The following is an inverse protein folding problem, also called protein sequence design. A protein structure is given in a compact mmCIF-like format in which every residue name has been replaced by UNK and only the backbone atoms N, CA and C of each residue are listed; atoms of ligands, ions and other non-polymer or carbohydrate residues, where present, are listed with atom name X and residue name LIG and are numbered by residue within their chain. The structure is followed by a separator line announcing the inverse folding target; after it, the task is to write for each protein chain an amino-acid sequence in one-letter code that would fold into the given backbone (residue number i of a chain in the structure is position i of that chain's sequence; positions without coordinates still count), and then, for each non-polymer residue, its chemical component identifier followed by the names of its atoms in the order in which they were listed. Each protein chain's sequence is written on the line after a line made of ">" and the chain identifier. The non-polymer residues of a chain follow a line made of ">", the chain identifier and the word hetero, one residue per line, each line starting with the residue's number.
data_IF_961901379286
#
_entry.id   IF_961901379286
#
_cell.length_a   1.000
_cell.length_b   1.000
_cell.length_c   1.000
_cell.angle_alpha   90.00
_cell.angle_beta   90.00
_cell.angle_gamma   90.00
#
_symmetry.space_group_name_H-M   'P 1'
#
loop_
_entity.id
_entity.type
_entity.pdbx_description
1 polymer ?
#
# COMPACT_ATOMS: atom_id res chain seq x y z
N UNK A 1 -2.50 30.13 -51.86
CA UNK A 1 -2.27 30.64 -51.17
C UNK A 1 -2.65 29.29 -49.75
N UNK A 2 -1.56 28.72 -49.55
CA UNK A 2 -2.09 27.60 -48.74
C UNK A 2 -1.80 27.80 -47.34
N UNK A 3 -3.24 27.56 -46.52
CA UNK A 3 -3.48 27.94 -45.07
C UNK A 3 -3.00 26.86 -44.32
N UNK A 4 -2.07 26.58 -43.54
CA UNK A 4 -1.47 25.33 -42.93
C UNK A 4 -1.79 25.44 -41.61
N UNK A 5 -3.65 24.86 -41.12
CA UNK A 5 -3.75 24.75 -39.66
C UNK A 5 -2.98 24.52 -38.63
N UNK A 6 -2.44 24.98 -37.57
CA UNK A 6 -1.78 24.38 -36.58
C UNK A 6 -2.80 24.19 -35.38
N UNK A 7 -3.13 22.91 -35.50
CA UNK A 7 -3.64 22.40 -34.21
C UNK A 7 -2.61 22.49 -33.21
N UNK A 8 -3.03 23.52 -32.30
CA UNK A 8 -2.72 23.51 -31.02
C UNK A 8 -3.09 22.04 -29.92
N UNK A 9 -2.40 20.80 -30.04
CA UNK A 9 -2.54 20.27 -28.46
C UNK A 9 -2.67 20.48 -27.17
N UNK A 10 -3.82 21.01 -26.93
CA UNK A 10 -3.57 21.26 -25.11
C UNK A 10 -3.56 19.99 -24.49
N UNK A 11 -2.27 19.94 -23.94
CA UNK A 11 -1.98 18.66 -23.17
C UNK A 11 -2.85 18.71 -21.79
N UNK A 12 -4.01 17.98 -21.31
CA UNK A 12 -4.85 18.42 -20.39
C UNK A 12 -3.65 17.40 -19.34
N UNK A 13 -3.28 18.01 -18.63
CA UNK A 13 -2.43 17.64 -17.01
C UNK A 13 -3.97 17.34 -16.27
N UNK A 14 -4.19 15.77 -16.25
CA UNK A 14 -5.39 15.86 -15.50
C UNK A 14 -4.70 16.02 -13.92
N UNK A 15 -5.41 16.54 -12.69
CA UNK A 15 -4.76 16.95 -11.38
C UNK A 15 -3.63 15.67 -10.76
N UNK A 16 -2.80 15.60 -10.01
CA UNK A 16 -2.53 14.27 -9.96
C UNK A 16 -2.14 14.55 -8.55
N UNK A 17 -3.24 13.86 -7.67
CA UNK A 17 -3.57 13.76 -6.37
C UNK A 17 -2.80 13.05 -5.59
N UNK A 18 -1.95 13.50 -4.46
CA UNK A 18 -0.80 13.57 -4.04
C UNK A 18 -1.36 12.83 -2.47
N UNK A 19 -0.90 12.07 -1.68
CA UNK A 19 -1.07 11.58 -0.34
C UNK A 19 0.37 12.26 0.13
N UNK A 20 0.18 12.43 1.64
CA UNK A 20 1.58 12.88 2.25
C UNK A 20 1.64 12.35 3.43
N UNK A 21 2.76 12.17 4.44
CA UNK A 21 2.70 11.27 5.58
C UNK A 21 4.09 11.34 6.12
N UNK A 22 4.82 12.06 7.27
CA UNK A 22 5.71 11.60 7.65
C UNK A 22 6.92 12.44 6.86
N UNK A 23 6.88 13.38 6.32
CA UNK A 23 7.86 14.14 5.27
C UNK A 23 8.28 13.50 3.98
N UNK A 24 7.29 12.45 3.68
CA UNK A 24 7.25 12.23 1.74
C UNK A 24 5.89 12.46 1.48
N UNK A 25 5.96 12.29 0.76
CA UNK A 25 4.77 12.30 -0.60
C UNK A 25 4.92 11.04 -1.37
N UNK A 26 3.52 10.86 -2.22
CA UNK A 26 2.95 9.98 -2.84
C UNK A 26 2.10 10.17 -4.02
N UNK A 27 1.95 10.11 -5.61
CA UNK A 27 1.11 9.92 -6.46
C UNK A 27 -0.32 8.89 -5.82
N UNK A 28 -1.22 9.50 -5.53
CA UNK A 28 -2.46 8.30 -5.25
C UNK A 28 -2.77 7.19 -6.42
N UNK A 29 -2.85 6.41 -6.24
CA UNK A 29 -2.94 4.71 -7.28
C UNK A 29 -3.94 5.15 -8.41
N UNK A 30 -3.79 5.34 -10.16
CA UNK A 30 -4.76 5.09 -10.64
C UNK A 30 -5.85 4.10 -10.84
N UNK A 31 -7.34 4.20 -10.63
CA UNK A 31 -8.54 3.41 -10.36
C UNK A 31 -8.30 2.90 -9.10
N UNK A 32 -7.92 3.14 -8.06
CA UNK A 32 -7.95 2.98 -6.50
C UNK A 32 -9.07 3.99 -6.05
N UNK A 33 -10.09 3.67 -5.35
CA UNK A 33 -10.74 4.82 -4.53
C UNK A 33 -10.10 5.01 -3.15
N UNK A 34 -10.00 6.49 -3.20
CA UNK A 34 -9.29 7.21 -1.95
C UNK A 34 -10.75 7.26 -1.04
N UNK A 35 -10.27 6.82 -0.04
CA UNK A 35 -11.23 7.28 0.93
C UNK A 35 -10.94 8.30 2.43
N UNK A 36 -9.80 9.18 1.75
CA UNK A 36 -9.20 10.38 2.76
C UNK A 36 -8.32 9.49 4.08
N UNK A 37 -8.18 10.17 4.69
CA UNK A 37 -7.45 10.08 6.03
C UNK A 37 -8.00 10.13 7.07
N UNK A 38 -7.80 9.39 8.01
CA UNK A 38 -8.81 9.27 9.39
C UNK A 38 -7.43 8.71 10.56
N UNK A 39 -7.68 8.80 11.63
CA UNK A 39 -7.21 8.78 12.80
C UNK A 39 -6.14 7.50 12.52
N UNK A 40 -4.47 7.88 12.80
CA UNK A 40 -3.85 6.86 12.39
C UNK A 40 -3.00 6.55 11.23
N UNK A 41 -4.03 6.64 10.03
CA UNK A 41 -4.06 6.45 8.51
C UNK A 41 -3.96 7.46 7.71
N UNK A 42 -2.76 8.07 6.96
CA UNK A 42 -3.29 8.76 6.20
C UNK A 42 -3.53 8.79 5.11
N UNK A 43 -3.91 7.59 4.37
CA UNK A 43 -4.74 7.59 3.63
C UNK A 43 -5.74 6.27 3.55
N UNK A 44 -6.68 6.00 3.02
CA UNK A 44 -6.94 4.39 2.91
C UNK A 44 -7.48 4.46 0.98
N UNK A 45 -7.13 3.39 0.44
CA UNK A 45 -7.96 3.19 -0.61
C UNK A 45 -8.51 2.06 -0.91
N UNK A 46 -9.55 1.71 -1.59
CA UNK A 46 -10.40 0.64 -1.75
C UNK A 46 -9.94 0.05 -3.25
N UNK A 47 -9.24 -0.86 -3.64
CA UNK A 47 -8.78 -1.62 -4.48
C UNK A 47 -9.97 -2.74 -5.35
N UNK A 48 -10.36 -2.64 -6.69
CA UNK A 48 -11.68 -3.00 -6.75
C UNK A 48 -10.98 -4.63 -6.86
N UNK A 49 -12.26 -5.63 -6.94
CA UNK A 49 -11.71 -7.21 -6.53
C UNK A 49 -11.48 -7.46 -8.16
N UNK A 50 -10.55 -8.05 -8.33
CA UNK A 50 -9.94 -8.67 -9.99
C UNK A 50 -11.38 -9.95 -10.70
N UNK A 51 -11.12 -9.91 -11.99
CA UNK A 51 -11.94 -11.00 -11.87
C UNK A 51 -12.33 -12.65 -11.82
N UNK A 52 -13.18 -13.15 -10.77
CA UNK A 52 -13.08 -14.26 -10.23
C UNK A 52 -12.85 -13.93 -8.48
N UNK A 53 -12.78 -12.73 -8.00
CA UNK A 53 -12.52 -12.78 -6.94
C UNK A 53 -14.01 -11.28 -6.53
N UNK A 54 -14.53 -12.07 -5.34
CA UNK A 54 -15.98 -11.66 -4.94
C UNK A 54 -15.61 -10.58 -4.07
N UNK A 55 -14.36 -10.14 -3.05
CA UNK A 55 -14.13 -8.80 -2.52
C UNK A 55 -13.44 -7.84 -3.27
N UNK A 56 -13.32 -6.16 -2.71
CA UNK A 56 -12.19 -5.41 -2.83
C UNK A 56 -10.77 -5.83 -1.69
N UNK A 57 -9.63 -5.36 -2.51
CA UNK A 57 -8.58 -5.58 -1.35
C UNK A 57 -8.63 -3.89 -0.70
N UNK A 58 -7.91 -3.70 0.71
CA UNK A 58 -7.74 -2.53 0.69
C UNK A 58 -6.28 -2.18 0.92
N UNK A 59 -5.62 -1.19 0.47
CA UNK A 59 -4.55 -0.60 0.70
C UNK A 59 -4.56 0.62 1.85
N UNK A 60 -3.97 0.35 2.58
CA UNK A 60 -3.89 1.48 3.49
C UNK A 60 -2.77 2.07 3.52
N UNK A 61 -2.63 3.16 4.17
CA UNK A 61 -1.08 4.48 4.78
C UNK A 61 -0.97 4.24 5.79
N UNK A 62 -0.45 3.83 6.72
CA UNK A 62 -0.39 4.44 8.14
C UNK A 62 0.83 5.50 8.70
N UNK A 63 0.46 5.97 9.52
CA UNK A 63 1.50 7.24 9.72
C UNK A 63 0.99 7.59 11.23
N UNK A 64 2.21 7.29 12.65
CA UNK A 64 1.66 7.34 13.76
C UNK A 64 2.29 8.54 14.86
N UNK A 65 3.24 8.98 13.94
CA UNK A 65 4.20 10.60 14.41
C UNK A 65 5.38 9.77 14.92
N UNK A 66 6.61 10.82 14.63
CA UNK A 66 7.80 10.48 15.19
C UNK A 66 8.18 9.48 16.29
N UNK A 67 8.79 8.56 16.10
CA UNK A 67 9.16 7.72 16.91
C UNK A 67 7.80 6.76 17.49
N UNK A 68 6.71 7.00 16.76
CA UNK A 68 5.89 5.67 17.04
C UNK A 68 5.70 4.88 15.82
N UNK A 69 4.77 3.92 16.20
CA UNK A 69 4.27 2.77 15.19
C UNK A 69 5.14 1.68 15.06
N UNK A 70 6.59 1.49 16.01
CA UNK A 70 7.31 0.87 16.19
C UNK A 70 7.97 0.40 14.51
N UNK A 71 9.33 -0.58 15.08
CA UNK A 71 10.60 -0.99 14.09
C UNK A 71 9.93 -1.43 12.83
N UNK A 72 11.15 -1.98 11.90
CA UNK A 72 10.72 -2.43 10.67
C UNK A 72 9.92 -3.90 11.08
N UNK A 73 11.08 -5.02 12.04
CA UNK A 73 10.74 -6.16 12.22
C UNK A 73 9.90 -6.33 12.78
N UNK A 74 9.76 -5.61 14.05
CA UNK A 74 8.26 -5.31 14.93
C UNK A 74 7.11 -5.76 13.91
N UNK A 75 7.04 -4.77 12.80
CA UNK A 75 5.87 -4.72 11.86
C UNK A 75 5.59 -5.43 11.05
N UNK A 76 6.68 -6.24 10.59
CA UNK A 76 6.66 -7.51 9.70
C UNK A 76 6.50 -8.53 10.11
N UNK A 77 7.00 -9.02 12.16
CA UNK A 77 6.24 -9.90 13.13
C UNK A 77 5.03 -9.73 13.09
N UNK A 78 4.19 -8.87 13.14
CA UNK A 78 3.24 -8.09 13.70
C UNK A 78 2.03 -8.57 12.01
N UNK A 79 2.73 -8.02 10.75
CA UNK A 79 2.05 -8.73 9.89
C UNK A 79 1.95 -10.00 9.39
N UNK A 80 2.68 -10.28 9.69
CA UNK A 80 2.81 -12.26 9.15
C UNK A 80 2.10 -12.71 10.49
N UNK A 81 2.14 -12.17 11.68
CA UNK A 81 1.17 -12.62 12.86
C UNK A 81 -0.53 -12.82 12.22
N UNK A 82 -0.80 -12.01 11.85
CA UNK A 82 -2.20 -11.24 11.05
C UNK A 82 -2.71 -12.86 10.16
N UNK A 83 -1.87 -13.81 9.61
CA UNK A 83 -2.25 -14.90 8.70
C UNK A 83 -2.35 -16.43 9.89
N UNK A 84 -3.23 -16.99 9.92
CA UNK A 84 -3.23 -18.62 10.64
C UNK A 84 -1.86 -19.38 10.64
N UNK A 85 -1.35 -19.44 8.86
CA UNK A 85 -0.29 -20.37 8.42
C UNK A 85 1.04 -19.67 8.56
N UNK A 86 1.91 -21.34 9.53
CA UNK A 86 3.20 -20.65 9.52
C UNK A 86 3.86 -21.50 8.91
N UNK A 87 4.20 -20.59 7.73
CA UNK A 87 5.23 -21.40 6.00
C UNK A 87 6.69 -22.14 7.13
N UNK A 88 7.05 -23.77 7.00
CA UNK A 88 8.39 -23.72 7.44
C UNK A 88 9.41 -22.69 7.30
N UNK A 89 9.43 -22.24 6.14
CA UNK A 89 10.60 -20.83 5.74
C UNK A 89 9.82 -19.65 5.92
N UNK A 90 10.07 -18.75 6.80
CA UNK A 90 9.50 -17.42 6.98
C UNK A 90 9.68 -16.66 5.69
N UNK A 91 8.45 -15.87 5.43
CA UNK A 91 9.11 -14.87 4.12
C UNK A 91 9.85 -14.22 4.25
N UNK A 92 10.98 -13.69 3.45
CA UNK A 92 12.08 -12.93 4.04
C UNK A 92 11.75 -11.50 3.01
N UNK A 93 12.00 -10.31 3.79
CA UNK A 93 11.85 -9.09 3.41
C UNK A 93 12.68 -8.90 2.24
N UNK A 94 12.28 -8.16 1.42
CA UNK A 94 13.31 -7.36 0.38
C UNK A 94 13.48 -5.87 0.66
N UNK A 95 14.40 -5.53 0.54
CA UNK A 95 15.47 -4.23 0.80
C UNK A 95 15.36 -3.46 -0.67
N UNK A 96 15.00 -2.07 -0.57
CA UNK A 96 15.50 -1.16 -1.58
C UNK A 96 15.19 0.10 -1.36
N UNK A 97 15.93 0.98 -2.33
CA UNK A 97 16.32 2.68 -1.70
C UNK A 97 15.47 3.24 -2.84
N UNK A 98 13.92 4.08 -2.88
CA UNK A 98 13.65 5.08 -3.46
C UNK A 98 13.46 6.09 -3.12
N UNK A 99 14.01 7.30 -4.05
CA UNK A 99 14.16 8.40 -3.91
C UNK A 99 14.87 8.79 -2.47
N UNK A 100 16.14 7.55 -2.26
CA UNK A 100 16.64 7.60 -0.97
C UNK A 100 16.19 7.75 0.37
N UNK A 101 15.53 6.57 0.53
CA UNK A 101 14.33 6.25 1.60
C UNK A 101 15.04 4.86 1.89
N UNK A 102 15.07 3.86 2.37
CA UNK A 102 15.00 3.10 2.75
C UNK A 102 13.55 2.80 2.99
N UNK A 103 13.73 1.67 2.18
CA UNK A 103 12.08 0.67 1.92
C UNK A 103 12.46 -0.36 2.27
N UNK A 104 11.96 -0.96 3.26
CA UNK A 104 11.61 -2.94 3.46
C UNK A 104 9.92 -3.58 2.90
N UNK A 105 9.99 -4.34 2.28
CA UNK A 105 8.87 -5.07 1.71
C UNK A 105 8.94 -6.53 1.94
N UNK A 106 7.49 -6.72 1.98
CA UNK A 106 7.14 -7.64 2.76
C UNK A 106 6.00 -9.18 1.97
N UNK A 107 6.01 -9.85 1.90
CA UNK A 107 4.83 -10.33 1.07
C UNK A 107 4.18 -12.01 1.56
N UNK A 108 3.10 -11.79 1.91
CA UNK A 108 2.30 -13.25 2.49
C UNK A 108 1.16 -13.31 1.79
N UNK A 109 0.98 -14.54 1.96
CA UNK A 109 -0.12 -15.06 1.47
C UNK A 109 -0.39 -16.31 2.49
N UNK A 110 -2.15 -16.50 2.71
CA UNK A 110 -2.77 -17.49 3.47
C UNK A 110 -4.42 -17.26 3.75
N UNK A 111 -4.46 -18.05 5.08
CA UNK A 111 -5.88 -17.37 6.15
C UNK A 111 -5.53 -15.99 6.62
N UNK A 112 -6.08 -14.83 5.83
CA UNK A 112 -5.81 -13.82 6.76
C UNK A 112 -6.91 -13.76 7.96
N UNK A 113 -6.39 -13.13 8.88
CA UNK A 113 -7.20 -13.08 10.47
C UNK A 113 -7.82 -11.38 10.74
N UNK A 114 -8.91 -11.63 9.69
CA UNK A 114 -9.29 -10.12 9.77
C UNK A 114 -9.98 -9.65 10.85
N UNK A 115 -10.24 -8.51 11.45
CA UNK A 115 -10.44 -7.93 12.61
C UNK A 115 -9.85 -6.79 13.19
N UNK A 116 -10.32 -5.77 14.42
CA UNK A 116 -9.64 -4.69 14.72
C UNK A 116 -8.49 -5.20 15.47
N UNK A 117 -7.30 -4.70 15.21
CA UNK A 117 -6.01 -4.90 15.58
C UNK A 117 -5.78 -5.61 17.33
N UNK A 118 -6.82 -4.78 18.03
CA UNK A 118 -6.64 -5.89 19.51
C UNK A 118 -8.33 -6.94 20.05
N UNK A 119 -8.94 -6.73 18.74
CA UNK A 119 -9.95 -7.48 19.09
C UNK A 119 -9.59 -9.20 19.20
N UNK A 120 -10.06 -10.05 19.91
CA UNK A 120 -9.98 -11.58 20.26
C UNK A 120 -10.82 -12.10 19.24
N UNK A 121 -11.36 -11.36 18.95
CA UNK A 121 -12.64 -11.96 17.34
C UNK A 121 -12.16 -11.53 16.41
N UNK A 122 -11.60 -12.46 15.49
CA UNK A 122 -10.96 -12.63 14.18
C UNK A 122 -11.52 -13.49 13.38
N UNK A 123 -11.74 -13.04 11.99
CA UNK A 123 -12.77 -13.70 11.18
C UNK A 123 -11.59 -14.29 9.58
N UNK A 124 -11.45 -15.42 10.17
CA UNK A 124 -10.58 -16.05 9.19
C UNK A 124 -11.12 -15.81 7.58
N UNK A 125 -10.25 -15.16 6.65
CA UNK A 125 -9.93 -15.21 5.23
C UNK A 125 -9.37 -16.06 4.07
N UNK A 126 -9.61 -17.08 4.35
CA UNK A 126 -9.14 -18.07 3.15
C UNK A 126 -8.54 -17.51 1.75
N UNK A 127 -7.65 -17.56 1.33
CA UNK A 127 -6.93 -17.32 0.16
C UNK A 127 -6.52 -15.65 0.06
N UNK A 128 -5.90 -15.17 1.00
CA UNK A 128 -6.31 -13.86 1.39
C UNK A 128 -4.71 -13.84 0.76
N UNK A 129 -3.90 -12.47 0.20
CA UNK A 129 -2.08 -12.04 0.10
C UNK A 129 -1.90 -10.90 0.93
N UNK A 130 -0.88 -10.35 1.60
CA UNK A 130 -0.77 -8.86 1.98
C UNK A 130 0.64 -8.86 1.77
N UNK A 131 0.39 -7.51 0.96
CA UNK A 131 1.98 -6.63 0.84
C UNK A 131 2.31 -5.79 1.41
N UNK A 132 3.00 -5.13 1.74
CA UNK A 132 3.96 -4.47 3.04
C UNK A 132 4.66 -3.85 2.94
N UNK A 133 4.87 -2.44 2.71
CA UNK A 133 6.29 -1.92 2.84
C UNK A 133 6.13 -0.95 3.54
N UNK A 134 7.20 -0.73 4.09
CA UNK A 134 7.78 0.17 5.44
C UNK A 134 8.92 1.47 4.81
N UNK A 135 8.45 2.24 5.30
CA UNK A 135 9.77 3.80 4.59
C UNK A 135 10.19 4.36 5.58
N UNK A 136 11.17 4.22 5.67
CA UNK A 136 12.36 5.46 6.51
C UNK A 136 11.80 6.51 6.55
N UNK A 137 11.20 7.25 6.99
CA UNK A 137 10.66 8.56 6.30
C UNK A 137 11.28 9.58 7.37
N UNK A 138 11.83 10.83 6.73
CA UNK A 138 12.18 11.92 7.59
C UNK A 138 11.75 12.16 8.80
N UNK A 139 10.01 12.16 8.94
CA UNK A 139 9.42 12.67 10.03
C UNK A 139 8.88 11.19 11.26
N UNK A 140 9.67 10.16 10.62
CA UNK A 140 9.34 8.63 11.09
C UNK A 140 8.47 7.78 10.06
N UNK A 141 8.46 6.33 10.23
CA UNK A 141 7.86 5.24 9.15
C UNK A 141 6.88 5.52 8.59
N UNK A 142 6.32 5.21 7.40
CA UNK A 142 5.80 5.41 7.18
C UNK A 142 4.78 3.75 6.29
N UNK A 143 3.36 3.51 7.02
CA UNK A 143 3.22 1.93 6.24
C UNK A 143 2.16 1.90 5.28
N UNK A 144 2.78 1.45 4.16
CA UNK A 144 2.17 1.18 3.09
C UNK A 144 1.68 -0.43 3.19
N UNK A 145 0.42 -0.72 2.90
CA UNK A 145 0.14 -2.23 3.41
C UNK A 145 -1.20 -2.46 2.48
N UNK A 146 -0.88 -2.82 1.58
CA UNK A 146 -2.04 -3.76 0.44
C UNK A 146 -2.48 -5.10 1.02
N UNK A 147 -4.01 -5.45 1.01
CA UNK A 147 -4.51 -6.87 1.58
C UNK A 147 -6.05 -6.87 1.19
N UNK A 148 -6.27 -8.40 0.82
CA UNK A 148 -7.32 -8.25 -0.14
C UNK A 148 -7.08 -9.90 -0.16
N UNK A 149 -8.01 -10.40 -0.99
CA UNK A 149 -8.23 -11.27 -2.07
C UNK A 149 -6.96 -11.65 -3.09
N UNK A 150 -6.66 -13.24 -3.08
CA UNK A 150 -5.33 -13.59 -3.22
C UNK A 150 -5.19 -12.80 -5.24
N UNK A 151 -6.10 -12.94 -6.15
CA UNK A 151 -5.82 -12.41 -6.88
C UNK A 151 -5.92 -10.90 -6.90
N UNK A 152 -6.75 -10.65 -6.83
CA UNK A 152 -6.97 -8.76 -6.39
C UNK A 152 -6.10 -8.42 -6.22
N UNK A 153 -5.34 -8.92 -4.79
CA UNK A 153 -4.06 -8.37 -4.34
C UNK A 153 -2.53 -8.31 -5.72
N UNK A 154 -2.63 -10.11 -6.52
CA UNK A 154 -1.72 -9.99 -7.41
C UNK A 154 -1.36 -9.23 -8.46
N UNK A 155 -3.26 -8.79 -8.93
CA UNK A 155 -3.08 -7.64 -10.31
C UNK A 155 -3.15 -6.16 -9.85
N UNK A 156 -3.16 -5.96 -8.08
CA UNK A 156 -2.75 -4.92 -8.10
C UNK A 156 -1.20 -4.25 -7.68
N UNK A 157 -0.20 -5.54 -7.84
CA UNK A 157 0.76 -5.60 -7.30
C UNK A 157 1.52 -4.71 -7.86
N UNK A 158 1.53 -4.50 -9.51
CA UNK A 158 2.08 -3.47 -9.98
C UNK A 158 1.88 -2.14 -9.80
N UNK A 159 0.44 -2.10 -9.72
CA UNK A 159 -0.08 -0.24 -9.23
C UNK A 159 0.51 -0.03 -8.08
N UNK A 160 0.87 -0.98 -6.77
CA UNK A 160 1.27 -0.70 -5.92
C UNK A 160 2.43 -0.28 -5.31
N UNK A 161 3.41 -1.21 -6.66
CA UNK A 161 4.83 -1.01 -7.10
C UNK A 161 5.07 0.58 -7.22
N UNK A 162 4.46 1.36 -8.21
CA UNK A 162 4.76 2.24 -8.68
C UNK A 162 4.19 3.46 -7.68
N UNK A 163 3.07 3.51 -6.90
CA UNK A 163 3.15 4.11 -5.78
C UNK A 163 3.99 4.38 -4.81
N UNK A 164 5.11 3.47 -4.62
CA UNK A 164 5.78 3.62 -3.85
C UNK A 164 7.21 3.98 -4.51
N UNK A 165 7.42 3.88 -5.86
CA UNK A 165 8.32 4.61 -6.76
C UNK A 165 7.94 5.93 -6.91
N UNK A 166 6.62 6.45 -7.23
CA UNK A 166 6.57 7.82 -6.65
C UNK A 166 6.62 8.54 -5.54
N UNK A 167 7.46 8.13 -4.61
CA UNK A 167 7.80 8.22 -3.57
C UNK A 167 8.37 9.89 -3.41
N UNK A 168 8.91 10.64 -2.60
CA UNK A 168 9.43 12.25 -2.68
C UNK A 168 9.61 12.69 -1.10
N UNK A 169 10.74 13.29 -0.89
CA UNK A 169 10.91 14.15 0.23
C UNK A 169 10.33 15.39 0.09
#
# INVERSE_FOLDING_TARGET
>A
MRLTKFALALAFCAPVFCGNAGGVTWVEPPGWKSLGSRPMRAATYTVPAAPGDKEDAECAVFYFGQGQGGGVNENIARWLGQFQEKPATPPQPRKQSIAGLNVTIIEHSGTYLSGAPMSPQKTPKPGYRMVGAIVEAPEGNVFFKLTGPAKTVQAAHPVFQKMLQSLRK
#
